data_IF_064387847800
#
_entry.id   IF_064387847800
#
_cell.length_a   1.000
_cell.length_b   1.000
_cell.length_c   1.000
_cell.angle_alpha   90.00
_cell.angle_beta   90.00
_cell.angle_gamma   90.00
#
_symmetry.space_group_name_H-M   'P 1'
#
loop_
_entity.id
_entity.type
_entity.pdbx_description
1 polymer ?
#
# COMPACT_ATOMS: atom_id res chain seq x y z
N UNK A 1 17.61 14.69 -51.20
CA UNK A 1 18.61 15.34 -50.13
C UNK A 1 20.00 14.15 -49.59
N UNK A 2 21.07 14.84 -50.31
CA UNK A 2 22.43 14.05 -50.14
C UNK A 2 22.79 14.94 -48.90
N UNK A 3 23.58 13.86 -47.73
CA UNK A 3 23.75 14.38 -46.80
C UNK A 3 25.30 14.96 -47.25
N UNK A 4 25.56 15.84 -46.63
CA UNK A 4 27.03 15.99 -47.15
C UNK A 4 28.83 15.07 -46.35
N UNK A 5 29.08 15.20 -47.31
CA UNK A 5 30.38 14.25 -47.02
C UNK A 5 31.18 14.06 -45.69
N UNK A 6 31.23 15.43 -45.60
CA UNK A 6 32.11 16.35 -44.27
C UNK A 6 31.20 15.95 -43.04
N UNK A 7 29.77 15.97 -43.08
CA UNK A 7 29.00 15.21 -41.68
C UNK A 7 28.75 13.83 -41.27
N UNK A 8 29.16 13.12 -42.79
CA UNK A 8 29.13 11.53 -42.32
C UNK A 8 29.92 11.57 -41.14
N UNK A 9 31.19 11.54 -41.00
CA UNK A 9 31.82 11.41 -39.20
C UNK A 9 31.43 11.42 -38.13
N UNK A 10 30.79 13.03 -37.79
CA UNK A 10 29.86 13.18 -37.20
C UNK A 10 29.04 12.77 -36.45
N UNK A 11 27.97 12.15 -37.78
CA UNK A 11 26.67 11.18 -37.25
C UNK A 11 26.95 9.68 -36.95
N UNK A 12 28.12 9.37 -37.69
CA UNK A 12 28.61 8.09 -36.90
C UNK A 12 29.20 7.81 -35.57
N UNK A 13 29.90 9.01 -35.53
CA UNK A 13 30.69 9.56 -33.99
C UNK A 13 29.36 9.59 -33.07
N UNK A 14 28.38 10.51 -32.88
CA UNK A 14 26.87 10.05 -32.33
C UNK A 14 26.29 9.26 -32.49
N UNK A 15 26.20 8.80 -33.31
CA UNK A 15 25.44 6.85 -32.83
C UNK A 15 26.50 6.12 -32.10
N UNK A 16 27.67 6.34 -32.69
CA UNK A 16 28.21 5.20 -31.69
C UNK A 16 28.39 5.53 -29.85
N UNK A 17 27.98 6.87 -30.05
CA UNK A 17 28.24 7.07 -28.58
C UNK A 17 26.86 7.16 -27.86
N UNK A 18 26.05 7.48 -28.59
CA UNK A 18 24.43 6.79 -28.43
C UNK A 18 24.31 5.52 -27.74
N UNK A 19 24.63 4.50 -28.90
CA UNK A 19 24.33 2.80 -28.44
C UNK A 19 25.80 2.59 -27.05
N UNK A 20 27.01 3.41 -27.27
CA UNK A 20 27.73 2.81 -25.93
C UNK A 20 26.91 3.30 -24.44
N UNK A 21 26.12 4.44 -25.04
CA UNK A 21 25.69 5.09 -23.28
C UNK A 21 24.33 4.22 -23.41
N UNK A 22 23.49 3.51 -24.24
CA UNK A 22 22.68 2.56 -23.98
C UNK A 22 22.79 1.75 -23.35
N UNK A 23 24.12 0.95 -23.92
CA UNK A 23 24.95 -0.41 -23.79
C UNK A 23 24.90 -0.26 -21.71
N UNK A 24 25.89 0.87 -21.59
CA UNK A 24 26.21 1.37 -20.36
C UNK A 24 24.99 1.74 -19.13
N UNK A 25 23.65 1.81 -19.49
CA UNK A 25 22.47 1.98 -18.85
C UNK A 25 22.07 0.75 -18.74
N UNK A 26 22.23 -0.43 -19.59
CA UNK A 26 21.52 -1.73 -19.84
C UNK A 26 22.62 -2.59 -18.27
N UNK A 27 23.51 -2.24 -18.81
CA UNK A 27 24.53 -2.76 -17.52
C UNK A 27 24.76 -2.22 -16.43
N UNK A 28 24.63 -0.70 -16.21
CA UNK A 28 23.83 -0.21 -15.00
C UNK A 28 22.36 -1.16 -14.19
N UNK A 29 21.69 -1.12 -15.14
CA UNK A 29 19.88 -1.60 -15.03
C UNK A 29 20.10 -3.64 -14.43
N UNK A 30 21.37 -4.10 -14.93
CA UNK A 30 21.29 -5.42 -14.86
C UNK A 30 22.36 -5.71 -13.63
N UNK A 31 23.19 -4.45 -13.08
CA UNK A 31 23.68 -4.67 -12.17
C UNK A 31 23.35 -3.84 -10.52
N UNK A 32 21.97 -3.07 -10.67
CA UNK A 32 21.10 -2.33 -10.24
C UNK A 32 20.47 -3.63 -9.33
N UNK A 33 19.95 -4.97 -10.35
CA UNK A 33 19.07 -5.74 -10.04
C UNK A 33 19.70 -6.97 -10.03
N UNK A 34 20.95 -7.03 -9.74
CA UNK A 34 21.89 -8.00 -8.99
C UNK A 34 22.43 -7.42 -8.01
N UNK A 35 22.52 -6.33 -7.33
CA UNK A 35 22.87 -5.72 -6.07
C UNK A 35 21.32 -5.66 -5.39
N UNK A 36 20.46 -5.61 -6.09
CA UNK A 36 19.29 -5.51 -4.63
C UNK A 36 18.93 -7.10 -4.19
N UNK A 37 19.68 -8.03 -4.57
CA UNK A 37 19.61 -9.63 -4.10
C UNK A 37 21.15 -9.65 -2.86
N UNK A 38 20.80 -8.65 -2.38
CA UNK A 38 21.78 -8.43 -1.17
C UNK A 38 21.11 -8.82 0.33
N UNK A 39 21.69 -9.76 0.50
CA UNK A 39 21.35 -10.36 2.57
C UNK A 39 19.92 -9.83 2.94
N UNK A 40 19.20 -10.28 2.77
CA UNK A 40 17.75 -10.32 3.78
C UNK A 40 18.50 -11.14 5.12
N UNK A 41 18.58 -10.36 5.83
CA UNK A 41 19.40 -11.31 7.01
C UNK A 41 18.28 -11.07 8.29
N UNK A 42 17.70 -12.36 8.56
CA UNK A 42 17.31 -12.04 9.76
C UNK A 42 18.14 -12.54 11.10
N UNK A 43 18.31 -12.52 12.69
CA UNK A 43 18.73 -12.94 13.46
C UNK A 43 19.11 -14.32 13.76
N UNK A 44 20.22 -14.80 13.76
CA UNK A 44 20.77 -15.89 13.83
C UNK A 44 19.99 -16.81 14.63
N UNK A 45 19.62 -18.03 14.11
CA UNK A 45 18.43 -19.60 14.10
C UNK A 45 17.45 -18.74 14.65
N UNK A 46 16.66 -17.89 13.70
CA UNK A 46 15.53 -17.28 13.16
C UNK A 46 14.95 -17.69 12.11
N UNK A 47 14.08 -17.93 11.70
CA UNK A 47 13.44 -17.76 10.43
C UNK A 47 12.95 -17.03 9.87
N UNK A 48 14.03 -16.38 8.19
CA UNK A 48 14.01 -16.14 7.55
C UNK A 48 13.15 -15.80 6.12
N UNK A 49 12.14 -17.26 6.04
CA UNK A 49 11.70 -16.83 4.74
C UNK A 49 10.32 -17.08 5.47
N UNK A 50 9.38 -17.45 4.29
CA UNK A 50 7.80 -17.68 4.38
C UNK A 50 7.48 -17.76 2.86
N UNK A 51 7.97 -19.17 2.31
CA UNK A 51 7.82 -19.81 1.35
C UNK A 51 8.79 -18.69 0.30
N UNK A 52 8.32 -17.56 -0.31
CA UNK A 52 9.52 -16.41 -1.04
C UNK A 52 9.15 -15.17 -0.77
N UNK A 53 8.55 -15.51 0.14
CA UNK A 53 8.90 -13.55 0.69
C UNK A 53 9.60 -13.71 2.24
N UNK A 54 10.49 -12.69 1.85
CA UNK A 54 11.84 -12.80 2.91
C UNK A 54 11.51 -12.09 4.45
N UNK A 55 11.73 -12.31 5.71
CA UNK A 55 11.88 -12.06 6.62
C UNK A 55 12.69 -11.35 7.60
N UNK A 56 13.22 -10.32 7.09
CA UNK A 56 14.27 -9.49 7.74
C UNK A 56 13.93 -8.83 9.43
N UNK A 57 15.19 -9.06 10.07
CA UNK A 57 14.44 -8.23 11.13
C UNK A 57 14.71 -6.53 11.06
N UNK A 58 14.11 -5.89 11.71
CA UNK A 58 12.90 -6.34 12.97
C UNK A 58 11.83 -7.40 12.82
N UNK A 59 11.53 -7.75 11.48
CA UNK A 59 10.21 -8.73 11.55
C UNK A 59 10.77 -10.27 12.08
N UNK A 60 9.89 -10.96 12.44
CA UNK A 60 9.84 -12.53 12.79
C UNK A 60 8.83 -13.11 13.66
N UNK A 61 9.16 -14.61 13.76
CA UNK A 61 7.98 -15.48 13.76
C UNK A 61 8.88 -16.17 14.59
N UNK A 62 7.97 -16.93 15.95
CA UNK A 62 8.31 -17.96 17.15
C UNK A 62 9.04 -17.18 18.44
N UNK A 63 10.42 -17.52 18.09
CA UNK A 63 10.82 -16.80 19.99
C UNK A 63 11.13 -15.58 19.67
N UNK A 64 10.46 -15.05 20.95
CA UNK A 64 10.81 -13.49 20.97
C UNK A 64 12.30 -12.77 20.75
N UNK A 65 13.05 -13.51 20.18
CA UNK A 65 14.70 -12.82 20.23
C UNK A 65 14.44 -12.66 18.84
N UNK A 66 13.34 -13.02 17.54
CA UNK A 66 13.34 -13.10 16.53
C UNK A 66 12.58 -11.81 15.91
N UNK A 67 11.89 -11.24 16.44
CA UNK A 67 11.52 -10.03 16.23
C UNK A 67 11.79 -8.73 17.40
N UNK A 68 11.06 -7.87 16.96
CA UNK A 68 10.91 -6.36 17.86
C UNK A 68 9.21 -6.41 18.19
N UNK A 69 8.87 -5.72 19.27
CA UNK A 69 7.76 -5.63 19.41
C UNK A 69 7.15 -4.82 18.84
N UNK A 70 5.61 -5.74 18.00
CA UNK A 70 4.87 -5.07 17.28
C UNK A 70 5.33 -5.58 15.35
N UNK A 71 6.86 -6.40 15.56
CA UNK A 71 7.04 -6.58 14.18
C UNK A 71 6.63 -8.25 14.15
N UNK A 72 5.91 -9.29 14.98
CA UNK A 72 5.76 -10.44 15.17
C UNK A 72 4.65 -10.76 13.27
N UNK A 73 5.23 -11.67 12.97
CA UNK A 73 4.46 -12.63 11.77
C UNK A 73 4.13 -13.66 11.93
N UNK A 74 3.06 -14.14 11.50
CA UNK A 74 2.99 -16.06 11.25
C UNK A 74 3.18 -16.12 9.73
N UNK A 75 3.53 -17.11 9.33
CA UNK A 75 3.61 -17.89 8.18
C UNK A 75 2.61 -18.70 8.03
N UNK A 76 1.55 -18.90 7.62
CA UNK A 76 1.01 -19.80 7.03
C UNK A 76 0.85 -20.69 6.29
N UNK A 77 1.54 -22.19 6.27
CA UNK A 77 1.70 -22.87 5.85
C UNK A 77 0.68 -24.50 4.94
N UNK A 78 -0.53 -24.54 4.71
CA UNK A 78 -1.31 -25.15 4.74
C UNK A 78 -1.02 -25.98 3.59
N UNK A 79 -0.94 -27.45 3.77
CA UNK A 79 -0.91 -28.25 3.11
C UNK A 79 -0.91 -28.62 1.49
N UNK A 80 -1.99 -27.93 1.17
CA UNK A 80 -2.56 -27.47 -0.21
C UNK A 80 -2.63 -26.28 -0.58
N UNK A 81 -1.73 -25.41 0.04
CA UNK A 81 -1.26 -23.81 -0.78
C UNK A 81 -0.11 -23.39 -0.47
N UNK A 82 -0.04 -21.67 -1.30
CA UNK A 82 1.87 -21.59 -1.12
C UNK A 82 1.65 -20.63 0.35
N UNK A 83 3.04 -20.92 0.90
CA UNK A 83 2.72 -20.68 1.97
C UNK A 83 2.64 -18.53 1.90
N UNK A 84 1.33 -17.97 2.79
CA UNK A 84 1.36 -16.84 3.17
C UNK A 84 1.67 -15.74 4.55
N UNK A 85 2.39 -15.27 4.72
CA UNK A 85 2.84 -13.92 5.76
C UNK A 85 1.64 -13.05 6.09
N UNK A 86 1.76 -13.17 7.57
CA UNK A 86 0.64 -12.27 8.15
C UNK A 86 1.27 -11.86 9.30
N UNK A 87 0.48 -10.65 9.36
CA UNK A 87 1.40 -9.51 10.44
C UNK A 87 0.30 -10.38 11.73
N UNK A 88 0.89 -10.30 12.30
CA UNK A 88 0.73 -11.06 14.31
C UNK A 88 0.88 -10.56 15.26
N UNK A 89 1.33 -9.24 15.29
CA UNK A 89 1.36 -8.57 17.41
C UNK A 89 0.35 -8.84 18.09
N UNK A 90 0.36 -9.86 18.89
CA UNK A 90 -1.07 -9.60 19.90
C UNK A 90 -2.44 -10.12 19.47
N UNK A 91 -2.92 -10.79 20.42
CA UNK A 91 -4.30 -11.33 19.84
C UNK A 91 -4.94 -10.23 19.16
N UNK A 92 -4.68 -8.67 19.50
CA UNK A 92 -5.66 -7.89 19.09
C UNK A 92 -5.17 -6.95 17.97
N UNK A 93 -3.88 -8.03 16.99
CA UNK A 93 -3.09 -7.20 16.17
C UNK A 93 -3.73 -6.77 14.33
N UNK A 94 -2.89 -6.45 13.70
CA UNK A 94 -3.60 -5.42 12.89
C UNK A 94 -4.80 -6.57 11.81
N UNK A 95 -5.81 -5.75 11.84
CA UNK A 95 -7.08 -6.62 10.90
C UNK A 95 -7.69 -6.18 9.36
N UNK A 96 -8.04 -6.85 8.92
CA UNK A 96 -8.92 -6.28 7.90
C UNK A 96 -10.31 -6.63 7.84
N UNK A 97 -11.48 -5.87 8.06
CA UNK A 97 -12.51 -6.39 8.08
C UNK A 97 -13.10 -6.20 6.63
N UNK A 98 -13.96 -6.95 6.37
CA UNK A 98 -14.81 -7.16 4.98
C UNK A 98 -16.44 -7.32 5.24
N UNK A 99 -17.01 -6.05 4.72
CA UNK A 99 -18.80 -6.22 5.32
C UNK A 99 -19.14 -6.21 4.06
N UNK A 100 -20.30 -6.92 4.14
CA UNK A 100 -21.50 -6.75 2.98
C UNK A 100 -22.59 -6.53 3.48
N UNK A 101 -23.38 -5.20 2.92
CA UNK A 101 -24.26 -4.44 3.67
C UNK A 101 -25.53 -4.55 1.87
N UNK A 102 -26.51 -5.19 2.15
CA UNK A 102 -27.59 -4.60 1.48
C UNK A 102 -28.53 -3.82 1.79
N UNK A 103 -28.62 -2.47 0.77
CA UNK A 103 -28.74 -1.07 1.18
C UNK A 103 -29.45 -0.28 0.12
N UNK A 104 -30.90 0.41 0.45
CA UNK A 104 -31.94 0.56 -0.28
C UNK A 104 -31.40 2.27 -0.14
N UNK A 105 -31.63 3.15 -1.02
CA UNK A 105 -30.92 4.44 -1.44
C UNK A 105 -32.06 5.57 -0.24
N UNK A 106 -32.94 5.12 -0.30
CA UNK A 106 -34.10 5.63 0.97
C UNK A 106 -33.83 5.43 2.47
N UNK A 107 -33.55 4.35 2.98
CA UNK A 107 -34.00 3.63 4.01
C UNK A 107 -32.86 4.31 5.18
N UNK A 108 -32.94 4.48 6.19
CA UNK A 108 -31.83 4.98 7.34
C UNK A 108 -31.35 4.12 8.02
N UNK A 109 -32.11 2.33 7.40
CA UNK A 109 -31.22 1.55 8.64
C UNK A 109 -30.25 0.44 7.73
N UNK A 110 -29.53 0.63 8.29
CA UNK A 110 -28.50 -0.73 7.23
C UNK A 110 -28.68 -1.87 8.22
N UNK A 111 -28.70 -3.11 7.08
CA UNK A 111 -28.45 -4.33 7.74
C UNK A 111 -27.42 -4.96 7.22
N UNK A 112 -26.20 -5.04 8.17
CA UNK A 112 -25.01 -5.57 8.02
C UNK A 112 -25.36 -7.59 7.79
N UNK A 113 -24.83 -7.90 6.34
CA UNK A 113 -25.22 -9.55 5.95
C UNK A 113 -24.09 -10.14 6.18
N UNK A 114 -22.98 -9.34 6.27
CA UNK A 114 -21.61 -10.53 6.30
C UNK A 114 -20.78 -9.54 6.75
N UNK A 115 -20.14 -10.25 7.90
CA UNK A 115 -18.27 -9.31 8.51
C UNK A 115 -17.52 -10.42 8.72
N UNK A 116 -16.28 -10.33 7.75
CA UNK A 116 -15.27 -11.13 8.03
C UNK A 116 -14.27 -10.54 8.69
N UNK A 117 -13.24 -11.17 9.26
CA UNK A 117 -12.48 -10.36 10.19
C UNK A 117 -10.89 -11.30 9.43
N UNK A 118 -10.51 -10.72 9.06
CA UNK A 118 -9.09 -10.91 8.40
C UNK A 118 -7.80 -10.62 8.90
N UNK A 119 -6.55 -11.24 8.89
CA UNK A 119 -5.04 -10.68 9.58
C UNK A 119 -4.78 -10.09 8.07
N UNK A 120 -3.78 -8.61 8.44
CA UNK A 120 -3.26 -8.60 6.73
C UNK A 120 -2.13 -9.31 6.79
N UNK A 121 -2.69 -9.93 5.52
CA UNK A 121 -1.41 -10.55 4.39
C UNK A 121 -0.20 -9.50 3.83
N UNK A 122 0.58 -10.14 3.57
CA UNK A 122 1.69 -9.22 3.13
C UNK A 122 2.44 -10.05 2.07
N UNK A 123 3.24 -8.82 1.47
CA UNK A 123 3.32 -9.29 0.01
C UNK A 123 4.94 -9.60 -0.44
N UNK A 124 5.99 -8.27 0.67
CA UNK A 124 6.94 -8.27 0.32
C UNK A 124 7.35 -7.08 2.00
N UNK A 125 8.85 -7.29 2.22
CA UNK A 125 9.26 -6.33 3.55
C UNK A 125 10.38 -6.35 2.79
N UNK A 126 10.56 -4.84 3.26
CA UNK A 126 11.69 -3.79 2.81
C UNK A 126 12.49 -2.73 4.04
N UNK A 127 13.58 -3.52 4.38
CA UNK A 127 13.99 -2.94 5.40
C UNK A 127 14.74 -1.29 4.79
N UNK A 128 15.66 -1.30 3.96
CA UNK A 128 16.03 -0.61 3.47
C UNK A 128 15.25 0.79 3.41
N UNK A 129 14.10 0.21 2.82
CA UNK A 129 13.00 1.64 2.33
C UNK A 129 12.18 1.71 3.93
N UNK A 130 11.95 1.22 5.29
CA UNK A 130 10.85 1.22 5.81
C UNK A 130 10.01 1.29 5.70
N UNK A 131 9.40 -0.34 4.50
CA UNK A 131 8.35 -0.20 4.04
C UNK A 131 7.83 -1.98 4.37
N UNK A 132 6.46 -1.96 4.13
CA UNK A 132 5.71 -3.36 3.90
C UNK A 132 4.58 -3.40 3.00
N UNK A 133 4.66 -4.46 2.15
CA UNK A 133 3.26 -4.37 1.01
C UNK A 133 2.50 -5.37 1.58
N UNK A 134 1.18 -5.00 1.56
CA UNK A 134 0.18 -6.36 1.71
C UNK A 134 -0.76 -6.16 0.65
N UNK A 135 -1.43 -7.10 0.69
CA UNK A 135 -2.91 -7.40 0.20
C UNK A 135 -4.19 -6.54 1.30
N UNK A 136 -5.32 -5.74 0.21
CA UNK A 136 -5.86 -4.97 0.32
C UNK A 136 -7.39 -5.49 0.01
N UNK A 137 -8.42 -5.81 0.17
CA UNK A 137 -9.52 -6.00 -0.43
C UNK A 137 -10.32 -4.91 -1.08
N UNK A 138 -10.87 -4.39 -2.43
CA UNK A 138 -11.36 -3.25 -3.33
C UNK A 138 -12.37 -3.54 -2.51
N UNK A 139 -13.28 -1.99 -2.02
CA UNK A 139 -14.31 -1.70 -1.84
C UNK A 139 -15.42 -1.65 -3.15
N UNK A 140 -16.70 -2.15 -3.07
CA UNK A 140 -17.87 -1.85 -3.91
C UNK A 140 -19.39 -1.42 -3.53
N UNK A 141 -19.90 -0.91 -4.18
CA UNK A 141 -21.46 -0.21 -4.60
C UNK A 141 -21.79 -1.16 -5.75
N UNK A 142 -22.73 -2.00 -5.92
CA UNK A 142 -23.77 -2.61 -7.11
C UNK A 142 -24.96 -2.41 -7.07
N UNK A 143 -25.50 -1.61 -7.97
CA UNK A 143 -27.15 -1.72 -8.04
C UNK A 143 -27.86 -2.74 -8.28
N UNK A 144 -28.51 -3.31 -7.71
CA UNK A 144 -29.38 -4.54 -7.65
C UNK A 144 -30.25 -4.31 -8.86
N UNK A 145 -30.91 -2.94 -8.69
CA UNK A 145 -31.78 -2.42 -9.02
C UNK A 145 -31.39 -0.47 -9.43
N UNK A 146 -32.86 0.04 -9.32
CA UNK A 146 -32.53 1.50 -9.27
C UNK A 146 -32.62 2.28 -8.06
N UNK A 147 -33.27 1.29 -7.26
CA UNK A 147 -33.11 1.97 -5.93
C UNK A 147 -32.32 1.17 -5.01
N UNK A 148 -31.57 -0.07 -4.99
CA UNK A 148 -31.25 -1.17 -3.86
C UNK A 148 -29.54 -1.35 -4.94
N UNK A 149 -28.88 -1.56 -3.86
CA UNK A 149 -27.46 -1.50 -4.07
C UNK A 149 -26.93 -3.06 -3.40
N UNK A 150 -26.00 -3.42 -3.41
CA UNK A 150 -24.98 -4.24 -2.12
C UNK A 150 -23.94 -3.39 -2.44
N UNK A 151 -23.49 -3.63 -0.99
CA UNK A 151 -22.04 -2.64 -0.96
C UNK A 151 -21.38 -3.48 -0.08
N UNK A 152 -20.04 -3.74 -0.28
CA UNK A 152 -18.86 -4.17 0.02
C UNK A 152 -18.20 -3.51 0.50
N UNK A 153 -17.61 -3.34 1.99
CA UNK A 153 -16.99 -2.09 2.65
C UNK A 153 -15.50 -2.84 3.14
N UNK A 154 -14.34 -2.18 2.83
CA UNK A 154 -13.46 -2.68 3.77
C UNK A 154 -12.71 -1.83 4.12
N UNK A 155 -12.52 -2.06 5.70
CA UNK A 155 -11.82 -0.80 6.98
C UNK A 155 -10.44 -2.29 6.88
N UNK A 156 -9.31 -1.13 7.78
CA UNK A 156 -7.99 -1.68 7.86
C UNK A 156 -8.12 -0.82 9.69
N UNK A 157 -7.16 -1.48 10.26
CA UNK A 157 -6.82 -0.96 11.28
C UNK A 157 -5.79 -1.81 11.59
N UNK A 158 -4.74 -0.87 11.65
CA UNK A 158 -3.04 -1.19 12.64
C UNK A 158 -2.60 -1.56 13.35
N UNK A 159 -3.55 -0.76 14.33
CA UNK A 159 -3.58 -0.60 16.01
C UNK A 159 -2.27 0.72 16.18
N UNK A 160 -2.98 1.43 17.19
CA UNK A 160 -2.42 2.52 17.12
C UNK A 160 -1.10 2.85 17.93
N UNK A 161 -0.26 1.68 18.72
CA UNK A 161 -0.12 1.50 19.69
C UNK A 161 1.44 0.85 18.44
N UNK A 162 1.12 0.26 17.08
CA UNK A 162 1.96 -0.65 16.58
C UNK A 162 2.62 0.16 15.88
N UNK A 163 3.82 -0.44 15.10
CA UNK A 163 5.10 0.32 14.36
C UNK A 163 4.37 0.87 13.19
N UNK A 164 3.27 0.42 12.23
CA UNK A 164 3.44 0.77 11.04
C UNK A 164 1.62 1.85 10.93
N UNK A 165 2.07 2.17 9.69
CA UNK A 165 0.95 3.55 9.12
C UNK A 165 0.89 3.25 7.71
N UNK A 166 -0.65 3.75 7.05
CA UNK A 166 -0.53 3.95 5.82
C UNK A 166 0.53 4.80 4.99
N UNK A 167 1.17 4.67 4.28
CA UNK A 167 1.92 5.44 3.29
C UNK A 167 1.06 6.41 2.81
N UNK A 168 1.18 7.51 3.09
CA UNK A 168 0.18 8.66 2.22
C UNK A 168 0.88 8.99 1.07
N UNK A 169 2.38 8.65 0.74
CA UNK A 169 3.16 9.12 -0.16
C UNK A 169 3.25 7.78 -1.34
N UNK A 170 3.09 6.76 -1.05
CA UNK A 170 2.99 5.71 -1.93
C UNK A 170 1.72 5.34 -2.26
N UNK A 171 0.87 5.35 -1.73
CA UNK A 171 -0.74 4.98 -1.87
C UNK A 171 -1.55 6.22 -2.58
N UNK A 172 -2.64 6.01 -3.05
CA UNK A 172 -3.73 6.80 -3.08
C UNK A 172 -4.93 6.00 -3.24
N UNK A 173 -5.84 7.19 -2.95
CA UNK A 173 -7.28 6.29 -3.16
C UNK A 173 -7.94 6.75 -4.65
N UNK A 174 -8.22 5.59 -5.40
CA UNK A 174 -8.78 5.46 -6.35
C UNK A 174 -10.11 4.80 -6.03
N UNK A 175 -11.24 5.88 -7.23
CA UNK A 175 -12.88 5.68 -7.53
C UNK A 175 -12.93 5.37 -8.67
N UNK A 176 -13.52 4.28 -9.36
CA UNK A 176 -14.22 3.98 -10.60
C UNK A 176 -15.41 3.76 -10.85
N UNK A 177 -16.18 4.55 -11.91
CA UNK A 177 -17.43 4.02 -12.15
C UNK A 177 -17.98 5.34 -12.60
N UNK A 178 -19.50 5.71 -12.66
CA UNK A 178 -20.12 6.79 -13.42
C UNK A 178 -20.74 7.28 -12.47
N UNK A 179 -20.94 8.52 -12.15
CA UNK A 179 -21.47 9.28 -11.04
C UNK A 179 -21.01 8.92 -9.54
N UNK A 180 -19.93 8.47 -9.23
CA UNK A 180 -19.86 7.84 -8.06
C UNK A 180 -18.81 9.09 -7.54
N UNK A 181 -19.12 9.54 -5.90
CA UNK A 181 -18.10 9.87 -5.37
C UNK A 181 -17.12 8.82 -4.15
N UNK A 182 -16.21 8.41 -4.56
CA UNK A 182 -15.67 7.83 -3.42
C UNK A 182 -14.92 8.41 -2.00
N UNK A 183 -15.42 7.75 -0.96
CA UNK A 183 -14.02 8.81 0.07
C UNK A 183 -13.58 7.37 0.50
N UNK A 184 -11.96 8.02 1.27
CA UNK A 184 -11.52 7.36 2.50
C UNK A 184 -12.29 7.85 3.44
N UNK A 185 -12.08 6.70 4.77
CA UNK A 185 -12.94 6.69 6.16
C UNK A 185 -11.55 6.54 7.07
N UNK A 186 -11.51 7.37 7.85
CA UNK A 186 -10.35 7.43 8.76
C UNK A 186 -10.89 7.57 10.50
N UNK A 187 -10.68 6.66 10.82
CA UNK A 187 -10.34 7.08 12.87
C UNK A 187 -9.17 7.84 12.86
N UNK A 188 -9.15 8.96 13.42
CA UNK A 188 -8.01 9.77 14.09
C UNK A 188 -8.21 9.61 15.27
N UNK A 189 -7.64 8.93 16.27
CA UNK A 189 -7.65 9.56 17.81
C UNK A 189 -7.39 10.48 18.53
N UNK A 190 -7.83 11.88 18.61
CA UNK A 190 -7.88 13.15 19.06
C UNK A 190 -8.81 12.78 20.45
N UNK A 191 -8.43 12.61 21.30
CA UNK A 191 -9.16 12.06 22.77
C UNK A 191 -9.98 13.82 23.15
N UNK A 192 -10.99 13.66 22.27
CA UNK A 192 -12.21 14.88 22.52
C UNK A 192 -13.59 14.36 21.89
N UNK A 193 -14.55 14.68 22.11
CA UNK A 193 -15.85 14.95 21.52
C UNK A 193 -16.08 15.02 19.92
N UNK A 194 -15.02 15.59 19.16
CA UNK A 194 -14.74 15.56 17.64
C UNK A 194 -14.04 14.42 17.43
N UNK A 195 -14.93 13.56 16.61
CA UNK A 195 -14.06 12.85 15.93
C UNK A 195 -13.59 13.74 14.35
N UNK A 196 -12.42 13.85 14.83
CA UNK A 196 -11.56 14.42 13.07
C UNK A 196 -11.40 14.21 12.22
N UNK A 197 -12.65 13.27 11.44
CA UNK A 197 -12.39 12.18 9.78
C UNK A 197 -11.83 13.07 9.34
N UNK A 198 -10.49 12.91 8.60
CA UNK A 198 -10.04 13.11 7.17
C UNK A 198 -10.77 12.54 6.41
N UNK A 199 -11.44 13.47 5.49
CA UNK A 199 -12.14 12.19 4.60
C UNK A 199 -12.06 13.04 2.76
N UNK A 200 -10.65 12.22 2.25
CA UNK A 200 -10.85 12.80 1.32
C UNK A 200 -11.21 11.97 0.01
N UNK A 201 -11.82 12.54 -0.58
CA UNK A 201 -12.98 12.35 -1.62
C UNK A 201 -12.25 12.36 -3.15
N UNK A 202 -12.74 11.86 -4.09
CA UNK A 202 -12.56 11.77 -5.14
C UNK A 202 -13.81 11.94 -6.05
N UNK A 203 -14.34 12.59 -7.11
CA UNK A 203 -15.74 12.42 -7.97
C UNK A 203 -15.43 11.75 -9.17
N UNK A 204 -16.14 10.87 -9.84
CA UNK A 204 -15.99 10.30 -11.76
C UNK A 204 -17.58 10.56 -11.89
N UNK A 205 -17.15 11.36 -12.74
CA UNK A 205 -18.81 11.61 -13.63
C UNK A 205 -18.80 11.49 -14.81
N UNK A 206 -19.84 11.03 -15.70
CA UNK A 206 -20.38 10.85 -16.86
C UNK A 206 -21.39 11.40 -17.51
N UNK A 207 -22.25 11.94 -16.29
CA UNK A 207 -23.37 12.63 -16.78
C UNK A 207 -24.81 11.31 -17.33
N UNK A 208 -24.39 10.43 -17.00
CA UNK A 208 -24.89 9.37 -17.77
C UNK A 208 -24.47 8.80 -18.87
N UNK A 209 -23.82 9.09 -19.86
CA UNK A 209 -23.10 8.68 -21.04
C UNK A 209 -21.74 7.96 -20.77
N UNK A 210 -21.73 6.24 -20.44
CA UNK A 210 -20.49 6.08 -20.99
C UNK A 210 -19.38 6.23 -21.84
N UNK A 211 -19.72 6.86 -23.57
CA UNK A 211 -19.11 7.04 -24.04
C UNK A 211 -18.29 8.34 -23.58
N UNK A 212 -18.62 9.15 -22.65
CA UNK A 212 -17.59 10.14 -22.09
C UNK A 212 -16.59 9.18 -21.22
N UNK A 213 -16.72 8.40 -20.72
CA UNK A 213 -15.20 7.67 -20.49
C UNK A 213 -14.09 7.79 -21.14
N UNK A 214 -12.89 8.45 -21.12
CA UNK A 214 -11.54 7.84 -21.40
C UNK A 214 -10.53 6.98 -20.31
N UNK A 215 -10.03 6.14 -21.30
CA UNK A 215 -8.30 5.87 -20.96
C UNK A 215 -7.81 6.66 -20.54
N UNK A 216 -7.41 8.07 -21.26
CA UNK A 216 -6.90 9.06 -20.81
C UNK A 216 -5.35 8.80 -20.62
N UNK A 217 -4.93 7.23 -21.67
CA UNK A 217 -3.84 6.75 -21.20
C UNK A 217 -3.26 6.43 -20.29
N UNK A 218 -4.59 6.06 -19.55
CA UNK A 218 -4.23 5.58 -17.87
C UNK A 218 -4.27 6.29 -16.81
N UNK A 219 -4.65 7.76 -17.09
CA UNK A 219 -5.04 9.04 -16.52
C UNK A 219 -5.78 9.04 -15.60
N UNK A 220 -6.31 9.44 -14.07
CA UNK A 220 -7.06 9.17 -13.65
C UNK A 220 -8.00 10.48 -13.18
N UNK A 221 -8.91 10.51 -13.96
CA UNK A 221 -9.43 12.44 -13.75
C UNK A 221 -10.64 13.04 -13.85
N UNK A 222 -11.70 12.10 -14.05
CA UNK A 222 -13.13 12.24 -13.23
C UNK A 222 -13.79 11.38 -14.38
N UNK A 223 -13.23 10.84 -15.40
CA UNK A 223 -13.95 10.22 -16.66
C UNK A 223 -14.03 9.28 -16.49
N UNK A 224 -15.05 8.43 -15.50
CA UNK A 224 -14.53 7.04 -15.66
C UNK A 224 -14.31 6.50 -13.85
N UNK A 225 -12.98 6.95 -13.68
CA UNK A 225 -12.24 7.29 -12.48
C UNK A 225 -11.63 8.07 -12.15
N UNK A 226 -11.45 8.41 -10.89
CA UNK A 226 -10.67 9.70 -10.27
C UNK A 226 -9.58 9.15 -8.95
N UNK A 227 -8.78 9.78 -8.41
CA UNK A 227 -8.54 9.52 -7.57
C UNK A 227 -7.68 11.10 -6.28
N UNK A 228 -8.04 10.74 -5.22
CA UNK A 228 -7.21 11.61 -3.86
C UNK A 228 -5.94 11.14 -3.58
N UNK A 229 -4.96 12.15 -3.02
CA UNK A 229 -4.04 12.46 -1.76
C UNK A 229 -4.85 11.78 -0.58
N UNK A 230 -4.00 11.39 -0.12
CA UNK A 230 -4.33 10.55 1.30
C UNK A 230 -3.20 11.57 2.59
N UNK A 231 -4.31 11.89 3.66
CA UNK A 231 -3.58 12.52 5.15
C UNK A 231 -2.28 11.35 5.19
N UNK A 232 -1.34 11.85 6.37
CA UNK A 232 -0.83 11.65 7.17
C UNK A 232 -1.00 10.79 8.33
N UNK A 233 -0.23 9.94 9.17
CA UNK A 233 -0.52 9.41 10.45
C UNK A 233 -2.09 8.88 10.26
N UNK A 234 -2.02 8.12 9.27
CA UNK A 234 -3.49 7.05 9.63
C UNK A 234 -2.97 5.65 9.97
N UNK A 235 -3.23 5.19 10.79
CA UNK A 235 -3.26 3.64 11.83
C UNK A 235 -4.79 3.21 11.09
N UNK A 236 -6.00 3.59 11.03
CA UNK A 236 -7.17 3.64 10.57
C UNK A 236 -7.93 4.19 9.58
N UNK A 237 -8.20 2.35 8.38
CA UNK A 237 -8.31 3.10 7.33
C UNK A 237 -9.45 2.26 6.37
N UNK A 238 -10.49 2.98 5.80
CA UNK A 238 -11.49 1.95 5.00
C UNK A 238 -11.76 2.99 3.59
N UNK A 239 -12.48 2.53 2.60
CA UNK A 239 -13.01 3.02 1.58
C UNK A 239 -14.57 3.12 1.55
N UNK A 240 -15.32 3.94 1.58
CA UNK A 240 -16.66 4.50 1.36
C UNK A 240 -17.07 5.13 0.20
N UNK A 241 -18.48 5.17 0.11
CA UNK A 241 -18.98 6.12 -1.57
C UNK A 241 -20.21 6.66 -0.94
N UNK A 242 -20.51 7.97 -1.26
CA UNK A 242 -21.32 8.96 -1.21
C UNK A 242 -22.68 8.09 -1.75
N UNK A 243 -23.97 7.80 -1.41
CA UNK A 243 -24.87 7.73 -2.20
C UNK A 243 -25.54 8.58 -2.66
N UNK A 244 -25.45 7.49 -4.40
CA UNK A 244 -25.60 8.63 -5.35
C UNK A 244 -26.74 7.73 -6.45
N UNK A 245 -27.30 7.96 -7.13
CA UNK A 245 -28.48 6.91 -8.34
C UNK A 245 -27.07 6.62 -8.99
N UNK A 246 -27.22 4.95 -9.61
CA UNK A 246 -27.06 4.69 -10.46
C UNK A 246 -27.67 4.90 -11.75
N UNK A 247 -27.86 5.45 -12.57
CA UNK A 247 -28.55 5.92 -13.45
C UNK A 247 -28.29 5.03 -14.88
N UNK A 248 -26.71 4.24 -14.81
CA UNK A 248 -26.24 3.54 -15.53
C UNK A 248 -26.05 1.98 -15.37
N UNK A 249 -26.99 1.78 -13.98
CA UNK A 249 -27.05 0.27 -13.54
C UNK A 249 -27.16 -1.33 -14.68
N UNK A 250 -28.07 -0.64 -15.40
CA UNK A 250 -28.05 -1.72 -16.43
C UNK A 250 -26.72 -2.02 -17.03
N UNK A 251 -25.93 -1.50 -17.52
CA UNK A 251 -24.68 -1.29 -17.99
C UNK A 251 -23.55 -1.09 -17.51
N UNK A 252 -23.42 -0.22 -16.08
CA UNK A 252 -22.30 -0.04 -15.47
C UNK A 252 -23.08 -0.30 -14.27
N UNK A 253 -23.19 -1.41 -13.44
CA UNK A 253 -24.10 -1.82 -12.56
C UNK A 253 -23.00 -1.61 -10.80
N UNK A 254 -22.08 -1.65 -11.28
CA UNK A 254 -20.51 -1.03 -10.24
C UNK A 254 -19.96 -0.14 -9.75
N UNK A 255 -19.82 -0.04 -8.82
CA UNK A 255 -18.95 1.44 -8.27
C UNK A 255 -17.53 0.67 -7.56
N UNK A 256 -16.59 0.95 -8.01
CA UNK A 256 -15.62 0.32 -6.93
C UNK A 256 -14.60 1.39 -6.46
N UNK A 257 -14.03 1.33 -5.18
CA UNK A 257 -13.12 2.23 -4.40
C UNK A 257 -12.06 0.99 -3.45
N UNK A 258 -10.69 1.98 -4.00
CA UNK A 258 -9.77 1.47 -3.63
C UNK A 258 -8.30 1.88 -3.05
N UNK A 259 -7.76 1.62 -1.96
CA UNK A 259 -6.66 2.14 -1.35
C UNK A 259 -5.57 1.62 -2.14
N UNK A 260 -4.63 2.41 -3.08
CA UNK A 260 -3.52 1.32 -3.45
C UNK A 260 -2.33 2.26 -3.61
N UNK A 261 -1.32 1.39 -3.73
CA UNK A 261 0.33 1.33 -4.12
C UNK A 261 0.10 2.58 -5.27
N UNK A 262 0.87 4.10 -5.53
CA UNK A 262 0.57 4.58 -6.59
C UNK A 262 1.52 4.09 -7.77
N UNK A 263 0.28 4.26 -8.91
CA UNK A 263 1.07 4.12 -10.54
C UNK A 263 0.84 2.49 -10.71
N UNK A 264 0.10 1.31 -9.79
CA UNK A 264 -0.19 -0.08 -9.75
C UNK A 264 -1.64 -0.25 -11.00
N UNK A 265 -2.41 0.66 -10.45
CA UNK A 265 -3.45 0.44 -11.05
C UNK A 265 -3.74 1.81 -12.35
N UNK A 266 -4.12 1.04 -13.42
CA UNK A 266 -4.13 2.04 -14.62
C UNK A 266 -5.53 1.43 -14.97
N UNK A 267 -6.91 2.82 -15.20
CA UNK A 267 -8.18 2.71 -15.29
C UNK A 267 -8.08 1.85 -17.13
N UNK A 268 -8.68 1.50 -16.98
CA UNK A 268 -9.53 0.75 -18.40
C UNK A 268 -11.29 1.13 -18.43
N UNK A 269 -11.21 1.72 -19.63
CA UNK A 269 -13.00 2.20 -19.75
C UNK A 269 -13.57 0.26 -20.03
N UNK A 270 -12.95 -0.72 -19.95
CA UNK A 270 -13.48 -2.00 -19.25
C UNK A 270 -13.73 -2.44 -18.58
N UNK A 271 -13.47 -1.47 -17.13
CA UNK A 271 -13.47 -1.36 -15.94
C UNK A 271 -15.09 -0.73 -15.75
N UNK A 272 -15.35 -0.27 -16.44
CA UNK A 272 -16.73 0.22 -16.10
C UNK A 272 -18.44 -0.74 -16.59
N UNK A 273 -17.39 -1.84 -17.29
CA UNK A 273 -18.80 -2.94 -17.68
C UNK A 273 -18.45 -4.07 -16.73
N UNK A 274 -17.58 -4.28 -15.63
CA UNK A 274 -18.36 -5.10 -14.73
C UNK A 274 -19.25 -5.47 -13.77
N UNK A 275 -19.39 -6.68 -13.60
CA UNK A 275 -20.20 -7.12 -12.51
C UNK A 275 -19.90 -8.13 -11.19
N UNK A 276 -18.34 -7.98 -11.22
CA UNK A 276 -17.41 -9.10 -10.54
C UNK A 276 -16.71 -8.21 -9.76
N UNK A 277 -16.01 -8.63 -8.73
CA UNK A 277 -15.17 -7.60 -8.10
C UNK A 277 -13.53 -7.60 -8.29
N UNK A 278 -13.43 -6.62 -8.22
CA UNK A 278 -11.94 -5.88 -9.50
C UNK A 278 -10.93 -6.66 -8.47
N UNK A 279 -10.18 -7.33 -8.72
CA UNK A 279 -8.98 -8.12 -8.18
C UNK A 279 -9.62 -9.01 -6.85
N UNK A 280 -9.44 -9.50 -7.33
CA UNK A 280 -10.77 -10.60 -5.92
C UNK A 280 -9.65 -11.25 -4.37
N UNK A 281 -8.29 -11.07 -5.12
CA UNK A 281 -7.10 -11.35 -4.12
C UNK A 281 -6.73 -9.83 -3.30
N UNK A 282 -7.26 -8.68 -4.03
CA UNK A 282 -6.95 -8.02 -3.86
C UNK A 282 -5.92 -7.34 -4.39
N UNK A 283 -5.59 -5.47 -4.05
CA UNK A 283 -4.56 -4.54 -4.34
C UNK A 283 -3.45 -4.10 -3.40
N UNK A 284 -2.10 -3.75 -4.04
CA UNK A 284 -0.90 -3.69 -3.03
C UNK A 284 -1.71 -2.37 -2.35
N UNK A 285 -1.39 -2.32 -1.12
CA UNK A 285 -0.84 -1.13 -0.02
C UNK A 285 0.18 -0.93 0.64
N UNK A 286 0.99 -0.01 0.74
CA UNK A 286 2.20 -0.10 0.96
C UNK A 286 2.02 0.44 2.44
N UNK A 287 2.46 0.04 3.48
CA UNK A 287 2.99 0.41 4.50
C UNK A 287 3.88 1.25 5.05
N UNK A 288 3.91 2.12 5.59
CA UNK A 288 5.50 2.55 6.16
C UNK A 288 5.57 2.00 7.67
N UNK A 289 6.57 2.01 8.24
CA UNK A 289 7.42 1.34 9.94
C UNK A 289 8.23 1.95 10.15
N UNK A 290 8.05 1.98 11.58
CA UNK A 290 9.08 2.93 12.58
C UNK A 290 9.07 2.10 14.18
N UNK A 291 10.25 2.68 14.60
CA UNK A 291 10.23 2.19 15.63
C UNK A 291 9.49 3.22 17.13
N UNK A 292 8.27 2.95 17.03
CA UNK A 292 7.28 3.77 17.93
C UNK A 292 7.81 3.03 19.59
N UNK A 293 7.20 4.22 20.34
CA UNK A 293 6.65 4.12 22.19
C UNK A 293 7.93 4.28 22.68
N UNK A 294 9.52 4.69 21.88
CA UNK A 294 10.76 4.35 22.48
C UNK A 294 10.64 6.16 22.07
N UNK A 295 10.35 6.86 21.63
CA UNK A 295 10.64 8.29 21.56
C UNK A 295 11.35 8.69 20.15
N UNK A 296 12.25 9.99 19.74
CA UNK A 296 13.04 10.21 19.17
C UNK A 296 14.54 9.20 19.69
N UNK A 297 15.40 9.47 18.50
CA UNK A 297 17.03 9.22 18.69
C UNK A 297 17.26 9.11 19.84
N UNK A 298 18.07 8.97 20.77
CA UNK A 298 19.13 8.94 21.59
C UNK A 298 20.05 10.35 21.10
N UNK A 299 20.00 11.41 22.31
CA UNK A 299 21.32 11.99 22.06
C UNK A 299 22.52 11.41 22.12
N UNK A 300 23.70 11.63 21.44
CA UNK A 300 24.86 11.18 21.65
C UNK A 300 25.76 11.57 22.90
N UNK A 301 25.93 10.07 23.32
CA UNK A 301 27.00 9.79 24.74
C UNK A 301 25.83 9.85 26.01
N UNK A 302 23.91 9.47 25.78
CA UNK A 302 23.32 8.77 26.48
C UNK A 302 23.10 7.67 27.01
N UNK A 303 22.58 7.24 27.48
CA UNK A 303 22.34 5.41 27.83
C UNK A 303 20.96 5.81 27.06
N UNK A 304 20.84 4.70 25.99
CA UNK A 304 20.14 4.19 24.96
C UNK A 304 18.91 3.42 25.93
N UNK A 305 17.73 3.52 25.57
CA UNK A 305 16.73 3.38 26.48
C UNK A 305 16.59 1.56 26.05
N UNK A 306 15.65 1.32 26.95
CA UNK A 306 15.54 -0.24 27.04
C UNK A 306 14.88 -0.75 25.84
N UNK A 307 15.16 -1.76 25.15
CA UNK A 307 14.59 -1.66 24.07
C UNK A 307 15.39 -1.48 22.50
N UNK A 308 15.74 -0.23 22.27
CA UNK A 308 16.64 0.09 21.44
C UNK A 308 17.00 -0.20 20.75
N UNK A 309 16.47 0.15 18.92
CA UNK A 309 16.29 -0.94 17.74
C UNK A 309 17.56 -1.48 17.35
N UNK A 310 18.71 0.22 16.91
CA UNK A 310 19.51 -0.19 16.00
C UNK A 310 20.98 0.06 16.70
N UNK A 311 20.91 -1.47 17.29
CA UNK A 311 22.07 -2.22 17.78
C UNK A 311 23.51 -2.50 16.93
N UNK A 312 23.35 -2.04 15.75
CA UNK A 312 24.63 -2.30 14.37
C UNK A 312 25.52 -0.88 15.21
N UNK A 313 27.17 -1.47 15.22
CA UNK A 313 27.78 -0.56 14.77
C UNK A 313 27.49 -0.02 13.68
N UNK A 314 27.33 -0.26 12.73
CA UNK A 314 27.25 -0.18 10.81
C UNK A 314 26.16 0.87 10.83
N UNK A 315 25.46 1.00 12.10
CA UNK A 315 24.40 1.71 11.20
C UNK A 315 24.49 3.22 12.43
N UNK A 316 23.20 4.33 11.52
CA UNK A 316 22.72 5.14 12.24
C UNK A 316 20.98 5.25 13.18
N UNK A 317 20.70 6.13 14.04
CA UNK A 317 19.45 6.20 14.16
C UNK A 317 19.01 7.45 13.47
N UNK A 318 17.92 6.78 12.82
CA UNK A 318 17.43 8.36 12.10
C UNK A 318 15.72 9.11 12.77
N UNK A 319 15.44 9.71 13.16
CA UNK A 319 14.19 10.26 13.62
C UNK A 319 13.41 10.67 12.03
N UNK A 320 12.07 9.90 12.10
CA UNK A 320 11.22 10.16 10.98
C UNK A 320 10.36 11.95 11.26
N UNK A 321 10.22 11.69 10.14
CA UNK A 321 9.74 13.35 10.05
C UNK A 321 8.53 13.48 10.75
N UNK A 322 7.74 12.77 11.51
CA UNK A 322 6.67 12.56 11.76
C UNK A 322 6.44 12.97 13.67
N UNK A 323 7.79 12.70 14.15
CA UNK A 323 8.10 13.24 15.81
C UNK A 323 8.18 12.04 16.59
N UNK A 324 8.63 11.66 17.98
CA UNK A 324 8.64 10.69 18.76
C UNK A 324 8.99 9.07 18.26
N UNK A 325 9.39 8.97 17.12
CA UNK A 325 9.90 7.44 16.38
C UNK A 325 11.48 7.64 15.97
N UNK A 326 11.29 6.86 15.42
CA UNK A 326 12.56 6.64 14.43
C UNK A 326 13.46 5.11 13.58
N UNK A 327 13.78 5.45 12.71
CA UNK A 327 14.56 4.05 12.19
C UNK A 327 15.73 3.83 12.19
N UNK A 328 16.45 2.57 11.80
CA UNK A 328 17.78 2.60 11.66
C UNK A 328 18.09 2.68 10.38
N UNK A 329 19.49 3.36 9.98
CA UNK A 329 19.72 3.53 9.06
C UNK A 329 21.12 2.95 9.07
N UNK A 330 21.80 2.17 7.53
CA UNK A 330 23.47 2.15 7.58
C UNK A 330 24.10 3.16 7.01
N UNK A 331 24.99 3.56 7.70
CA UNK A 331 25.92 4.06 7.29
C UNK A 331 26.98 4.17 5.92
N UNK A 332 27.08 5.65 5.80
CA UNK A 332 28.02 5.47 4.43
C UNK A 332 28.67 4.12 4.28
N UNK A 333 28.72 3.89 3.00
CA UNK A 333 29.90 2.65 2.58
C UNK A 333 29.19 1.09 3.42
N UNK A 334 28.11 1.16 3.83
CA UNK A 334 27.52 -0.07 4.75
C UNK A 334 26.42 -0.49 3.64
N UNK A 335 26.20 -1.86 3.67
CA UNK A 335 24.72 -2.00 3.00
C UNK A 335 24.25 -2.94 4.07
N UNK A 336 23.00 -3.71 3.70
CA UNK A 336 22.44 -4.84 4.31
C UNK A 336 21.21 -4.60 5.44
N UNK A 337 21.38 -4.63 6.41
CA UNK A 337 20.12 -4.68 7.51
C UNK A 337 20.33 -4.11 8.42
N UNK A 338 19.65 -2.77 8.57
CA UNK A 338 20.29 -1.39 9.75
C UNK A 338 20.26 -2.04 10.61
N UNK A 339 19.40 -2.93 11.01
CA UNK A 339 18.90 -3.40 12.57
C UNK A 339 20.10 -4.15 13.69
N UNK A 340 20.97 -4.70 12.36
CA UNK A 340 21.42 -6.15 13.00
C UNK A 340 23.10 -6.46 12.28
N UNK A 341 23.18 -5.54 11.02
CA UNK A 341 24.50 -5.76 10.55
C UNK A 341 25.33 -4.43 10.25
#
# INVERSE_FOLDING_TARGET
MAIPSQLLPYLLAAAAAFLILSAIAEQRGLEEQQQQQQAVVARPRCQDMCGNISIPFPFGMGKPRCFLPGFEVICNTSSSGRPRLFLAYNESGPVQVVSALNHRFTARNVTASFVMKNAVELMDISVAHNEARAYRAVSSACSTNSTHFRAKFQYTNLGDEGPFLLSAMRNVLIGVGSNVESMMMTSTGETGNEMKAYMPSCLSNLMGKLKYATDGNGTCSGLGCCQAALPLNVTEFGVSFMPRLNLLWQTNPCFYGMLVEKSWYNFSVHDLYGRELLYPRGVPVVLEFAIRNLGSCPPEGQQKPQGYACISGNSTCVNTTRGDDYVCKCLEHYDGNPYII
#
